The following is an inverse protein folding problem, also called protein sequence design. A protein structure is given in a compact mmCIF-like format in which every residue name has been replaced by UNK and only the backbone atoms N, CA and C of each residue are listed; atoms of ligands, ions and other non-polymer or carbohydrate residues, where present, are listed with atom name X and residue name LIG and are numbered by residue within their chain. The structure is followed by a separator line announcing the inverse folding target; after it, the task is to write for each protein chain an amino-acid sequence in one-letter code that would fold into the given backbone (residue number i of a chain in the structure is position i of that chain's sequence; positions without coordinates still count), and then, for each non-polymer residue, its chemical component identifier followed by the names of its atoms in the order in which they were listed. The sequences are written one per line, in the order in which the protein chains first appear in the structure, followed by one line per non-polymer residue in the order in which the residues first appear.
data_IF_505486285899
#
_entry.id   IF_505486285899
#
_cell.length_a   1.000
_cell.length_b   1.000
_cell.length_c   1.000
_cell.angle_alpha   90.00
_cell.angle_beta   90.00
_cell.angle_gamma   90.00
#
_symmetry.space_group_name_H-M   'P 1'
#
loop_
_entity.id
_entity.type
_entity.pdbx_description
1 polymer ?
#
# COMPACT_ATOMS: atom_id res chain seq x y z
N UNK A 1 15.36 20.36 41.54
CA UNK A 1 16.31 20.24 39.80
C UNK A 1 16.36 18.49 39.57
N UNK A 2 15.53 17.97 39.02
CA UNK A 2 15.35 16.46 38.90
C UNK A 2 15.64 16.35 37.10
N UNK A 3 16.35 16.02 37.10
CA UNK A 3 16.84 15.53 35.36
C UNK A 3 15.69 14.73 35.12
N UNK A 4 15.07 15.03 34.54
CA UNK A 4 14.38 13.35 33.68
C UNK A 4 15.56 12.61 32.52
N UNK A 5 15.97 12.03 32.71
CA UNK A 5 16.80 11.10 31.68
C UNK A 5 15.61 10.85 30.23
N UNK A 6 15.26 11.73 29.53
CA UNK A 6 14.55 10.71 27.84
C UNK A 6 15.37 9.86 27.63
N UNK A 7 14.97 8.69 27.56
CA UNK A 7 15.10 7.41 26.98
C UNK A 7 14.64 7.80 25.56
N UNK A 8 15.39 8.25 24.79
CA UNK A 8 15.14 7.60 23.20
C UNK A 8 15.06 6.82 22.79
N UNK A 9 13.66 5.87 23.03
CA UNK A 9 13.54 4.53 22.23
C UNK A 9 14.57 4.23 20.95
N UNK A 10 15.32 3.86 20.62
CA UNK A 10 15.94 3.71 19.04
C UNK A 10 15.43 1.62 18.85
N UNK A 11 15.03 1.93 18.20
CA UNK A 11 14.53 0.34 17.44
C UNK A 11 16.26 0.20 17.41
N UNK A 12 16.44 -0.58 18.04
CA UNK A 12 17.92 -1.27 17.73
C UNK A 12 18.43 -2.06 16.57
N UNK A 13 18.07 -1.58 15.60
CA UNK A 13 18.29 -2.53 14.14
C UNK A 13 19.71 -3.49 14.55
N UNK A 14 19.92 -4.02 15.36
CA UNK A 14 20.97 -5.23 15.40
C UNK A 14 21.20 -6.20 13.90
N UNK A 15 22.05 -5.66 13.07
CA UNK A 15 22.35 -6.61 12.22
C UNK A 15 23.48 -7.40 13.01
N UNK A 16 23.71 -8.63 13.26
CA UNK A 16 24.35 -9.70 13.56
C UNK A 16 24.76 -10.19 12.14
N UNK A 17 26.04 -10.05 11.87
CA UNK A 17 27.06 -11.02 11.06
C UNK A 17 26.81 -12.51 11.04
N UNK A 18 26.30 -12.95 9.67
CA UNK A 18 26.29 -14.56 9.57
C UNK A 18 27.54 -14.96 10.36
N UNK A 19 27.27 -16.62 10.97
CA UNK A 19 28.47 -17.92 11.33
C UNK A 19 27.82 -18.45 10.01
N UNK A 20 29.09 -19.37 9.57
CA UNK A 20 28.54 -21.17 9.06
C UNK A 20 28.30 -21.61 9.75
N UNK A 21 27.25 -22.49 9.53
CA UNK A 21 26.42 -23.59 10.12
C UNK A 21 26.84 -24.49 9.41
N UNK A 22 27.00 -25.58 9.79
CA UNK A 22 27.62 -26.83 9.54
C UNK A 22 26.30 -27.43 9.12
N UNK A 23 25.66 -28.55 8.21
CA UNK A 23 24.77 -28.69 7.62
C UNK A 23 24.08 -30.30 8.29
N UNK A 24 22.73 -30.53 7.99
CA UNK A 24 22.39 -31.45 8.50
C UNK A 24 21.49 -32.03 7.16
N UNK A 25 21.50 -32.82 7.20
CA UNK A 25 21.03 -33.66 5.60
C UNK A 25 19.08 -34.19 5.60
N UNK A 26 18.19 -33.64 4.98
CA UNK A 26 17.02 -33.86 5.05
C UNK A 26 16.20 -32.19 5.38
N UNK A 27 16.08 -31.63 4.16
CA UNK A 27 15.05 -30.72 4.38
C UNK A 27 14.15 -30.66 3.33
N UNK A 28 12.76 -30.61 3.33
CA UNK A 28 11.90 -30.28 2.23
C UNK A 28 12.36 -28.90 1.43
N UNK A 29 12.37 -28.68 0.32
CA UNK A 29 12.75 -27.57 -0.35
C UNK A 29 11.78 -26.60 0.04
N UNK A 30 11.79 -25.50 1.02
CA UNK A 30 10.54 -24.59 1.30
C UNK A 30 10.23 -24.07 -0.49
N UNK A 31 9.20 -23.69 -0.93
CA UNK A 31 8.60 -23.14 -2.12
C UNK A 31 8.49 -21.93 -1.93
N UNK A 32 9.25 -20.68 -2.26
CA UNK A 32 9.06 -19.88 -1.61
C UNK A 32 8.16 -18.94 -2.89
N UNK A 33 7.15 -17.62 -2.49
CA UNK A 33 7.03 -17.10 -3.66
C UNK A 33 7.33 -16.00 -3.60
N UNK A 34 7.36 -14.98 -4.72
CA UNK A 34 8.23 -13.61 -5.00
C UNK A 34 7.04 -12.62 -4.00
N UNK A 35 8.38 -11.79 -3.30
CA UNK A 35 8.08 -10.77 -2.39
C UNK A 35 7.19 -9.86 -3.30
N UNK A 36 5.48 -9.43 -2.40
CA UNK A 36 5.45 -8.20 -3.26
C UNK A 36 5.60 -6.98 -2.96
N UNK A 37 5.25 -6.14 -4.27
CA UNK A 37 6.16 -4.94 -4.75
C UNK A 37 5.57 -3.98 -3.50
N UNK A 38 6.58 -3.08 -2.72
CA UNK A 38 6.13 -1.89 -1.85
C UNK A 38 6.47 -1.02 -2.15
N UNK A 39 4.50 -0.19 -1.82
CA UNK A 39 4.47 0.66 -2.54
C UNK A 39 3.78 1.79 -1.41
N UNK A 40 3.25 2.82 -1.65
CA UNK A 40 2.38 4.11 -1.10
C UNK A 40 1.24 4.13 -1.88
N UNK A 41 0.17 5.03 -1.19
CA UNK A 41 -1.13 5.23 -1.92
C UNK A 41 -1.14 6.80 -1.59
N UNK A 42 -0.31 7.25 -2.69
CA UNK A 42 -0.67 9.03 -3.37
C UNK A 42 -1.92 9.69 -3.32
N UNK A 43 -2.45 9.85 -1.93
CA UNK A 43 -3.68 11.02 -1.46
C UNK A 43 -3.19 12.07 -1.83
N UNK A 44 -4.40 12.73 -2.90
CA UNK A 44 -4.29 13.98 -2.68
C UNK A 44 -5.67 14.82 -2.26
N UNK A 45 -7.05 13.83 -1.67
CA UNK A 45 -8.08 14.26 -1.33
C UNK A 45 -7.45 15.15 0.22
N UNK A 46 -7.42 16.33 0.19
CA UNK A 46 -7.76 17.23 1.35
C UNK A 46 -5.96 17.89 1.95
N UNK A 47 -4.46 17.57 0.80
CA UNK A 47 -3.90 18.18 1.14
C UNK A 47 -2.98 18.49 0.80
N UNK A 48 -2.58 20.03 0.82
CA UNK A 48 -1.97 21.25 -0.32
C UNK A 48 -0.57 20.83 -0.04
N UNK A 49 0.11 21.31 1.04
CA UNK A 49 1.42 21.39 0.08
C UNK A 49 2.51 20.57 0.08
N UNK A 50 2.75 19.46 0.73
CA UNK A 50 4.49 18.59 0.65
C UNK A 50 4.44 18.40 -0.64
N UNK A 51 3.04 17.75 -0.91
CA UNK A 51 3.10 16.91 -2.07
C UNK A 51 2.57 17.42 -3.31
N UNK A 52 1.92 17.92 -3.08
CA UNK A 52 1.66 19.21 -4.99
C UNK A 52 3.27 19.46 -5.24
N UNK A 53 3.65 20.63 -4.20
CA UNK A 53 4.52 21.15 -4.25
C UNK A 53 5.87 20.46 -4.88
N UNK A 54 6.07 19.21 -4.14
CA UNK A 54 7.18 17.90 -4.80
C UNK A 54 6.67 17.61 -5.89
N UNK A 55 5.86 17.99 -6.92
CA UNK A 55 5.13 17.50 -8.07
C UNK A 55 5.73 18.49 -9.03
N UNK A 56 5.54 19.96 -8.48
CA UNK A 56 5.33 20.76 -9.55
C UNK A 56 6.82 21.47 -9.12
N UNK A 57 7.77 21.33 -8.26
CA UNK A 57 9.01 22.32 -7.87
C UNK A 57 9.88 21.32 -7.86
N UNK A 58 11.08 21.15 -8.81
CA UNK A 58 12.07 19.95 -9.31
C UNK A 58 12.99 20.14 -8.34
N UNK A 59 13.35 21.00 -7.12
CA UNK A 59 14.11 21.04 -5.65
C UNK A 59 13.36 20.13 -4.85
N UNK A 60 12.12 20.43 -4.79
CA UNK A 60 11.29 19.34 -3.76
C UNK A 60 10.64 18.31 -4.36
N UNK A 61 10.87 17.80 -5.58
CA UNK A 61 10.31 16.47 -6.38
C UNK A 61 11.87 15.83 -6.00
N UNK A 62 12.77 16.60 -5.81
CA UNK A 62 14.08 15.66 -5.52
C UNK A 62 14.16 15.27 -4.18
N UNK A 63 13.74 16.08 -3.71
CA UNK A 63 13.73 16.23 -1.76
C UNK A 63 12.68 15.03 -1.39
N UNK A 64 11.33 14.81 -1.80
CA UNK A 64 10.30 13.97 -1.77
C UNK A 64 10.44 12.45 -2.21
N UNK A 65 11.45 12.82 -4.29
CA UNK A 65 11.85 11.30 -4.13
C UNK A 65 12.80 10.64 -3.33
N UNK A 66 13.48 11.25 -2.65
CA UNK A 66 14.90 10.63 -1.88
C UNK A 66 14.12 10.25 -0.55
N UNK A 67 13.08 10.88 0.03
CA UNK A 67 12.30 10.23 1.13
C UNK A 67 12.00 9.07 0.95
N UNK A 68 10.85 8.88 -0.22
CA UNK A 68 10.09 7.86 -0.53
C UNK A 68 11.42 6.94 -0.96
N UNK A 69 12.45 6.77 -1.29
CA UNK A 69 13.15 5.88 -1.39
C UNK A 69 14.02 5.37 -0.14
N UNK A 70 14.27 6.26 0.92
CA UNK A 70 14.52 6.45 2.01
C UNK A 70 13.20 5.80 2.98
N UNK A 71 12.15 5.44 2.83
CA UNK A 71 11.22 4.68 3.11
C UNK A 71 10.84 3.24 2.71
N UNK A 72 11.88 2.99 1.57
CA UNK A 72 11.33 2.06 0.41
C UNK A 72 10.42 1.46 -0.55
N UNK A 73 9.69 3.06 -0.56
CA UNK A 73 8.77 2.57 -1.80
C UNK A 73 9.44 2.86 -3.23
N UNK A 74 8.86 2.15 -3.95
CA UNK A 74 9.27 1.12 -5.17
C UNK A 74 7.84 1.55 -6.03
N UNK A 75 6.85 2.07 -5.92
CA UNK A 75 6.03 2.01 -6.38
C UNK A 75 4.61 3.06 -5.52
N UNK A 76 4.00 3.81 -6.54
CA UNK A 76 2.84 4.75 -6.28
C UNK A 76 1.35 4.32 -6.27
N UNK A 77 0.47 4.42 -5.71
CA UNK A 77 -0.67 4.50 -6.09
C UNK A 77 -1.68 6.01 -6.17
N UNK A 78 -2.01 6.48 -7.18
CA UNK A 78 -2.86 7.57 -8.16
C UNK A 78 -4.48 7.31 -7.29
N UNK A 79 -4.61 7.31 -5.86
CA UNK A 79 -6.13 7.18 -5.76
C UNK A 79 -7.00 7.96 -6.12
N UNK A 80 -7.90 7.86 -6.65
CA UNK A 80 -8.71 8.82 -7.77
C UNK A 80 -9.95 9.18 -6.77
N UNK A 81 -10.20 10.59 -6.31
CA UNK A 81 -11.47 10.39 -5.40
C UNK A 81 -12.01 11.89 -6.15
N UNK A 82 -13.09 11.66 -7.38
CA UNK A 82 -13.10 12.98 -7.68
C UNK A 82 -13.31 12.86 -9.24
N UNK A 83 -13.90 13.88 -10.08
CA UNK A 83 -13.78 14.31 -11.22
C UNK A 83 -12.90 14.82 -11.68
N UNK A 84 -12.31 14.28 -13.23
CA UNK A 84 -11.19 14.06 -13.67
C UNK A 84 -10.89 14.44 -14.89
N UNK A 85 -10.42 15.19 -16.01
CA UNK A 85 -9.95 15.18 -17.02
C UNK A 85 -8.22 15.92 -17.34
N UNK A 86 -7.55 15.08 -18.33
CA UNK A 86 -6.21 15.41 -18.58
C UNK A 86 -6.21 16.41 -19.74
N UNK A 87 -7.17 17.11 -20.23
CA UNK A 87 -7.37 18.22 -20.58
C UNK A 87 -7.92 19.41 -20.13
N UNK A 88 -8.35 19.18 -18.76
CA UNK A 88 -8.43 20.79 -18.00
C UNK A 88 -9.72 21.28 -17.95
N UNK A 89 -10.39 21.68 -18.83
CA UNK A 89 -11.39 22.47 -18.75
C UNK A 89 -12.79 22.11 -17.67
N UNK A 90 -13.42 21.00 -18.45
CA UNK A 90 -14.11 20.49 -17.85
C UNK A 90 -14.33 20.10 -16.24
N UNK A 91 -13.05 19.06 -15.92
CA UNK A 91 -12.79 18.70 -14.64
C UNK A 91 -12.37 20.20 -13.78
N UNK A 92 -11.53 20.91 -14.33
CA UNK A 92 -11.37 21.98 -13.65
C UNK A 92 -12.39 22.71 -13.11
N UNK A 93 -13.61 23.41 -14.11
CA UNK A 93 -14.56 24.18 -13.26
C UNK A 93 -15.70 22.99 -12.55
N UNK A 94 -15.59 21.76 -12.77
CA UNK A 94 -16.40 20.56 -11.40
C UNK A 94 -15.39 20.84 -10.29
N UNK A 95 -14.07 20.58 -10.43
CA UNK A 95 -13.00 20.45 -8.96
C UNK A 95 -13.36 22.31 -8.14
N UNK A 96 -13.16 23.15 -9.14
CA UNK A 96 -13.28 24.12 -8.33
C UNK A 96 -14.69 24.55 -7.68
N UNK A 97 -15.46 24.16 -8.52
CA UNK A 97 -16.82 23.92 -8.01
C UNK A 97 -17.24 23.33 -6.57
N UNK A 98 -17.02 21.76 -6.71
CA UNK A 98 -16.50 21.06 -5.89
C UNK A 98 -15.47 22.02 -4.29
N UNK A 99 -14.56 21.91 -4.78
CA UNK A 99 -13.36 22.92 -4.03
C UNK A 99 -14.09 23.74 -3.07
N UNK A 100 -14.88 24.81 -4.29
CA UNK A 100 -15.71 25.75 -3.43
C UNK A 100 -16.78 25.52 -2.04
N UNK A 101 -17.39 24.56 -2.69
CA UNK A 101 -18.41 23.75 -2.14
C UNK A 101 -18.15 23.05 -0.74
N UNK A 102 -17.52 22.57 -0.66
CA UNK A 102 -16.49 21.93 0.39
C UNK A 102 -15.24 22.99 1.21
N UNK A 103 -15.23 23.80 0.68
CA UNK A 103 -13.82 24.64 1.41
C UNK A 103 -12.87 23.77 1.38
N UNK A 104 -12.10 23.00 0.84
CA UNK A 104 -11.33 22.03 0.40
C UNK A 104 -10.29 22.54 -0.46
N UNK A 105 -8.79 22.33 -0.31
CA UNK A 105 -7.75 22.23 -1.37
C UNK A 105 -8.22 22.66 -2.95
N UNK A 106 -6.81 23.06 -3.09
CA UNK A 106 -6.71 22.86 -4.66
C UNK A 106 -6.15 21.98 -5.16
N UNK A 107 -7.05 21.76 -6.37
CA UNK A 107 -6.64 19.80 -7.02
C UNK A 107 -5.62 20.65 -7.90
N UNK A 108 -4.79 19.62 -8.32
CA UNK A 108 -3.52 19.65 -8.88
C UNK A 108 -4.16 18.26 -10.51
N UNK A 109 -3.54 18.96 -11.43
CA UNK A 109 -3.88 17.88 -12.73
C UNK A 109 -2.69 16.76 -12.42
N UNK A 110 -3.27 15.76 -12.97
CA UNK A 110 -2.48 14.88 -12.60
C UNK A 110 -1.36 14.10 -13.70
N UNK A 111 -1.38 15.39 -14.63
CA UNK A 111 -0.15 15.85 -15.44
C UNK A 111 1.08 15.96 -14.77
N UNK A 112 0.86 16.69 -13.76
CA UNK A 112 1.99 16.45 -12.82
C UNK A 112 2.35 15.32 -12.12
N UNK A 113 1.30 14.32 -11.72
CA UNK A 113 2.08 13.04 -11.39
C UNK A 113 2.20 12.42 -12.17
N UNK A 114 1.71 12.39 -13.49
CA UNK A 114 2.21 11.17 -14.49
C UNK A 114 3.55 11.87 -15.01
N UNK A 115 4.26 13.16 -15.08
CA UNK A 115 5.24 13.96 -15.17
C UNK A 115 6.73 13.33 -13.95
N UNK A 116 5.97 13.51 -13.29
CA UNK A 116 6.44 13.19 -12.15
C UNK A 116 6.89 11.55 -11.98
N UNK A 117 6.17 10.55 -11.91
CA UNK A 117 6.61 9.23 -12.35
C UNK A 117 7.47 8.78 -13.82
N UNK A 118 6.87 9.73 -14.25
CA UNK A 118 7.82 9.48 -16.11
C UNK A 118 9.56 9.88 -15.82
N UNK A 119 9.56 11.02 -14.91
CA UNK A 119 10.90 11.39 -14.25
C UNK A 119 11.39 10.63 -13.33
N UNK A 120 11.12 10.10 -12.44
CA UNK A 120 11.35 9.31 -11.69
C UNK A 120 11.35 7.46 -11.52
N UNK A 121 12.34 7.04 -10.65
CA UNK A 121 12.44 5.46 -10.82
C UNK A 121 10.54 4.44 -9.95
N UNK A 122 9.67 5.06 -10.20
CA UNK A 122 8.72 4.56 -9.59
C UNK A 122 7.95 3.87 -10.55
N UNK A 123 7.31 2.66 -10.07
CA UNK A 123 5.90 2.06 -10.56
C UNK A 123 4.51 2.79 -10.11
N UNK A 124 3.63 2.82 -10.64
CA UNK A 124 2.32 2.75 -10.35
C UNK A 124 1.60 2.34 -10.77
N UNK A 125 0.27 2.42 -9.75
CA UNK A 125 -1.03 2.10 -9.76
C UNK A 125 -2.11 3.50 -10.38
N UNK A 126 -2.91 3.40 -11.26
CA UNK A 126 -3.48 4.55 -11.67
C UNK A 126 -4.81 4.49 -11.87
N UNK A 127 -5.36 5.31 -10.89
CA UNK A 127 -6.57 5.13 -10.40
C UNK A 127 -7.32 6.54 -12.00
N UNK A 128 -8.27 5.59 -12.28
CA UNK A 128 -9.82 6.02 -13.03
C UNK A 128 -10.89 5.82 -12.84
N UNK A 129 -11.76 7.52 -13.08
CA UNK A 129 -12.92 7.53 -12.31
C UNK A 129 -14.18 6.89 -13.72
N UNK A 130 -15.04 5.89 -13.11
CA UNK A 130 -15.73 5.06 -13.75
C UNK A 130 -16.83 5.75 -14.39
N UNK A 131 -17.23 6.90 -13.53
CA UNK A 131 -18.56 8.22 -13.25
C UNK A 131 -18.10 8.65 -14.95
N UNK A 132 -16.67 9.41 -15.26
CA UNK A 132 -16.21 9.66 -16.15
C UNK A 132 -16.54 9.60 -17.52
N UNK A 133 -16.72 7.75 -17.69
CA UNK A 133 -16.60 7.06 -18.86
C UNK A 133 -15.41 6.69 -19.53
N UNK A 134 -15.17 5.50 -20.89
CA UNK A 134 -14.70 5.08 -21.32
C UNK A 134 -13.14 5.94 -22.29
N UNK A 135 -13.94 7.11 -22.48
CA UNK A 135 -13.13 7.95 -23.00
C UNK A 135 -12.22 8.74 -22.34
N UNK A 136 -12.54 9.18 -21.48
CA UNK A 136 -11.82 9.69 -20.20
C UNK A 136 -10.80 8.70 -19.91
N UNK A 137 -11.55 7.74 -19.56
CA UNK A 137 -10.35 6.49 -18.46
C UNK A 137 -9.31 6.27 -19.68
N UNK A 138 -9.51 6.22 -20.92
CA UNK A 138 -8.90 5.77 -22.29
C UNK A 138 -7.43 6.91 -22.48
N UNK A 139 -8.50 8.19 -22.54
CA UNK A 139 -7.50 10.01 -22.63
C UNK A 139 -6.06 9.67 -21.43
N UNK A 140 -6.41 9.23 -20.52
CA UNK A 140 -5.57 9.60 -18.89
C UNK A 140 -4.67 7.93 -19.32
N UNK A 141 -5.20 6.81 -19.83
CA UNK A 141 -4.51 5.66 -20.04
C UNK A 141 -3.18 5.90 -21.04
N UNK A 142 -3.84 6.31 -22.14
CA UNK A 142 -3.14 6.37 -23.25
C UNK A 142 -2.16 7.79 -22.79
N UNK A 143 -2.38 8.94 -22.49
CA UNK A 143 -1.05 10.24 -22.18
C UNK A 143 -0.26 9.60 -21.00
N UNK A 144 -0.24 8.82 -19.63
CA UNK A 144 0.66 7.73 -19.50
C UNK A 144 1.57 7.19 -20.37
N UNK A 145 0.73 6.52 -20.96
CA UNK A 145 1.62 5.62 -21.53
C UNK A 145 2.56 6.28 -23.00
N UNK A 146 2.18 7.23 -23.13
CA UNK A 146 3.04 8.69 -24.44
C UNK A 146 4.21 9.29 -23.38
N UNK A 147 3.76 9.20 -22.19
CA UNK A 147 4.56 10.52 -21.33
C UNK A 147 5.86 9.10 -20.43
N UNK A 148 5.43 8.54 -20.20
CA UNK A 148 6.00 7.12 -19.15
C UNK A 148 5.96 5.87 -19.84
N UNK A 149 7.16 5.02 -19.16
CA UNK A 149 7.59 3.78 -20.27
C UNK A 149 6.32 3.36 -19.69
N UNK A 150 5.45 2.28 -20.29
CA UNK A 150 4.52 0.97 -19.92
C UNK A 150 4.71 0.01 -18.88
N UNK A 151 6.17 0.18 -19.00
CA UNK A 151 6.91 -0.69 -17.39
C UNK A 151 6.93 -0.13 -16.21
N UNK A 152 5.85 1.34 -16.17
CA UNK A 152 6.03 1.74 -14.69
C UNK A 152 4.59 1.59 -14.51
N UNK A 153 3.71 0.93 -15.27
CA UNK A 153 2.43 1.01 -15.40
C UNK A 153 1.81 -0.27 -14.61
N UNK A 154 1.65 -0.58 -13.29
CA UNK A 154 1.33 -1.99 -12.80
C UNK A 154 -0.07 -2.38 -13.56
N UNK A 155 -0.98 -1.18 -12.84
CA UNK A 155 -2.24 -1.23 -13.16
C UNK A 155 -3.43 -0.23 -14.08
N UNK A 156 -4.49 0.02 -14.26
CA UNK A 156 -5.61 1.27 -14.00
C UNK A 156 -6.20 0.11 -13.55
N UNK A 157 -6.85 1.76 -12.23
CA UNK A 157 -7.38 0.66 -10.89
C UNK A 157 -9.26 1.49 -11.48
N UNK A 158 -9.69 0.38 -11.50
CA UNK A 158 -11.21 1.18 -11.67
C UNK A 158 -12.09 1.68 -10.91
N UNK A 159 -11.84 3.09 -10.71
CA UNK A 159 -12.61 3.67 -9.69
C UNK A 159 -11.92 3.26 -8.21
N UNK A 160 -12.23 4.15 -6.95
CA UNK A 160 -11.50 4.08 -5.74
C UNK A 160 -13.21 3.75 -4.70
N UNK A 161 -13.30 2.87 -3.89
CA UNK A 161 -14.45 2.06 -3.55
C UNK A 161 -15.87 2.23 -4.00
N UNK A 162 -16.14 1.86 -5.03
CA UNK A 162 -17.13 2.41 -5.92
C UNK A 162 -18.77 2.08 -5.05
N UNK A 163 -18.64 1.47 -3.98
CA UNK A 163 -19.64 0.38 -2.81
C UNK A 163 -19.78 2.26 -1.91
N UNK A 164 -18.63 2.58 -1.46
CA UNK A 164 -19.46 3.63 -0.67
C UNK A 164 -19.27 4.99 -1.15
N UNK A 165 -18.97 5.42 -2.55
CA UNK A 165 -19.31 6.35 -3.33
C UNK A 165 -20.92 7.54 -2.56
N UNK A 166 -20.98 8.56 -2.63
CA UNK A 166 -22.04 9.70 -2.29
C UNK A 166 -23.03 8.62 -3.11
N UNK A 167 -23.08 8.63 -4.64
CA UNK A 167 -24.15 7.18 -4.88
C UNK A 167 -23.58 6.08 -4.93
N UNK A 168 -23.77 5.65 -3.92
CA UNK A 168 -23.08 4.20 -4.17
C UNK A 168 -23.93 3.50 -5.31
N UNK A 169 -22.60 2.50 -5.96
CA UNK A 169 -22.39 2.06 -6.92
C UNK A 169 -23.64 0.46 -7.00
N UNK A 170 -24.82 0.24 -7.67
CA UNK A 170 -24.93 -0.94 -7.46
C UNK A 170 -24.09 -1.81 -8.33
N UNK A 171 -24.06 -3.45 -8.20
CA UNK A 171 -22.59 -4.18 -8.07
C UNK A 171 -22.90 -4.21 -9.51
N UNK A 172 -24.33 -4.46 -10.37
CA UNK A 172 -24.32 -4.87 -11.44
C UNK A 172 -23.91 -3.39 -12.31
N UNK A 173 -24.39 -2.82 -11.71
CA UNK A 173 -24.46 -0.95 -12.52
C UNK A 173 -22.61 -0.86 -12.59
N UNK A 174 -21.87 -0.87 -11.73
CA UNK A 174 -20.78 -0.99 -12.05
C UNK A 174 -20.07 -2.09 -12.47
N UNK A 175 -20.27 -2.83 -12.91
CA UNK A 175 -20.13 -4.37 -13.87
C UNK A 175 -19.70 -3.27 -14.85
N UNK A 176 -21.00 -3.39 -15.66
CA UNK A 176 -21.43 -2.95 -16.85
C UNK A 176 -20.24 -1.60 -16.95
N UNK A 177 -20.26 -0.65 -16.62
CA UNK A 177 -19.11 0.50 -16.46
C UNK A 177 -17.70 -0.04 -16.89
N UNK A 178 -17.27 -0.86 -15.73
CA UNK A 178 -16.33 -1.32 -15.47
C UNK A 178 -15.96 -2.07 -17.04
N UNK A 179 -16.77 -2.73 -17.32
CA UNK A 179 -16.57 -3.65 -18.82
C UNK A 179 -16.58 -2.79 -19.93
N UNK A 180 -17.16 -1.69 -20.21
CA UNK A 180 -17.25 -1.00 -21.44
C UNK A 180 -16.07 0.14 -21.07
N UNK A 181 -15.07 0.30 -19.60
CA UNK A 181 -13.96 1.08 -19.46
C UNK A 181 -12.55 -0.66 -19.88
N UNK A 182 -12.74 -1.49 -19.78
CA UNK A 182 -11.84 -2.36 -19.83
C UNK A 182 -12.09 -2.74 -21.40
N UNK A 183 -13.11 -2.94 -21.73
CA UNK A 183 -13.22 -3.55 -23.67
C UNK A 183 -12.58 -1.93 -24.34
N UNK A 184 -12.75 -0.59 -23.84
CA UNK A 184 -12.33 0.31 -24.59
C UNK A 184 -10.74 0.25 -24.40
N UNK A 185 -10.27 0.30 -23.39
CA UNK A 185 -8.97 0.39 -23.09
C UNK A 185 -8.11 -1.07 -23.51
N UNK A 186 -8.39 -1.99 -23.54
CA UNK A 186 -7.87 -3.02 -24.41
C UNK A 186 -6.74 -2.69 -25.53
N UNK A 187 -6.92 -2.29 -26.62
CA UNK A 187 -5.83 -1.59 -27.80
C UNK A 187 -4.98 -1.25 -26.95
N UNK A 188 -4.74 -0.68 -25.54
CA UNK A 188 -3.39 -0.17 -24.91
C UNK A 188 -3.06 -1.23 -24.14
N UNK A 189 -3.26 -2.98 -24.53
CA UNK A 189 -2.84 -3.85 -23.49
C UNK A 189 -2.35 -3.71 -21.57
N UNK A 190 -2.85 -2.70 -21.39
CA UNK A 190 -2.57 -2.37 -20.08
C UNK A 190 -3.61 -3.81 -18.81
N UNK A 191 -2.78 -3.80 -17.73
CA UNK A 191 -3.82 -4.15 -16.43
C UNK A 191 -4.87 -3.61 -15.72
N UNK A 192 -5.70 -4.52 -15.54
CA UNK A 192 -6.53 -3.37 -14.69
C UNK A 192 -6.71 -4.14 -13.08
N UNK A 193 -7.54 -3.14 -12.29
CA UNK A 193 -7.30 -3.57 -10.79
C UNK A 193 -8.79 -3.40 -10.69
N UNK A 194 -9.23 -3.94 -10.03
CA UNK A 194 -10.96 -4.07 -9.67
C UNK A 194 -11.35 -3.81 -8.47
N UNK A 195 -12.06 -2.93 -8.01
CA UNK A 195 -12.37 -3.00 -6.80
C UNK A 195 -12.86 -4.07 -5.91
N UNK A 196 -12.81 -4.64 -4.69
CA UNK A 196 -13.38 -5.44 -4.32
C UNK A 196 -13.85 -4.91 -2.84
N UNK A 197 -14.73 -5.44 -2.08
CA UNK A 197 -15.45 -4.18 -0.99
C UNK A 197 -15.36 -5.82 0.04
N UNK A 198 -14.45 -5.17 1.13
CA UNK A 198 -13.64 -5.85 2.51
C UNK A 198 -14.38 -4.87 3.50
N UNK A 199 -14.82 -6.00 4.56
CA UNK A 199 -14.79 -5.96 5.91
C UNK A 199 -15.45 -4.49 6.24
N UNK A 200 -17.18 -3.70 5.59
CA UNK A 200 -17.55 -2.99 5.45
C UNK A 200 -18.93 -3.34 5.61
N UNK A 201 -19.80 -4.74 6.22
CA UNK A 201 -21.02 -5.12 6.19
C UNK A 201 -21.78 -4.36 7.15
N UNK A 202 -21.29 -3.69 7.51
CA UNK A 202 -22.29 -2.94 8.42
C UNK A 202 -22.52 -1.40 7.99
N UNK A 203 -21.62 -0.79 7.06
CA UNK A 203 -21.59 0.49 6.55
C UNK A 203 -21.83 0.55 5.17
N UNK A 204 -22.76 -0.43 4.54
CA UNK A 204 -22.35 0.27 2.61
C UNK A 204 -23.86 0.67 2.82
N UNK A 205 -24.26 1.42 1.80
CA UNK A 205 -25.15 2.26 1.48
C UNK A 205 -26.23 1.06 0.89
N UNK A 206 -25.94 0.63 0.10
CA UNK A 206 -26.13 -0.86 -0.76
C UNK A 206 -26.69 -1.74 0.05
N UNK A 207 -26.59 -1.65 1.28
CA UNK A 207 -27.44 -2.81 2.35
C UNK A 207 -26.86 -4.01 1.85
N UNK A 208 -25.99 -4.53 0.94
CA UNK A 208 -25.48 -5.45 0.81
C UNK A 208 -24.31 -5.93 1.80
N UNK A 209 -23.95 -7.14 2.24
CA UNK A 209 -22.85 -7.63 2.54
C UNK A 209 -21.60 -7.93 1.22
N UNK A 210 -20.83 -7.41 1.56
CA UNK A 210 -19.31 -7.33 0.78
C UNK A 210 -18.79 -8.60 0.18
N UNK A 211 -19.23 -10.13 0.65
CA UNK A 211 -19.44 -11.22 -0.37
C UNK A 211 -20.55 -11.11 -1.45
N UNK A 212 -21.74 -10.74 -1.57
CA UNK A 212 -23.04 -10.55 -1.96
C UNK A 212 -22.51 -9.11 -2.86
N UNK A 213 -22.04 -8.13 -2.83
CA UNK A 213 -21.59 -7.44 -3.70
C UNK A 213 -20.86 -7.33 -4.65
N UNK A 214 -19.53 -8.25 -4.12
CA UNK A 214 -18.72 -8.80 -4.99
C UNK A 214 -19.12 -10.04 -5.85
N UNK A 215 -19.71 -10.84 -5.38
CA UNK A 215 -20.45 -11.58 -5.83
C UNK A 215 -21.38 -11.68 -7.22
N UNK A 216 -22.42 -10.64 -7.17
CA UNK A 216 -22.95 -9.84 -7.66
C UNK A 216 -22.23 -9.10 -9.30
N UNK A 217 -21.29 -8.09 -8.80
CA UNK A 217 -20.43 -7.33 -9.41
C UNK A 217 -19.83 -8.49 -10.44
N UNK A 218 -18.51 -9.06 -10.12
CA UNK A 218 -18.46 -10.30 -10.71
C UNK A 218 -18.75 -11.35 -11.49
N UNK A 219 -19.93 -11.43 -11.21
CA UNK A 219 -20.69 -12.26 -11.88
C UNK A 219 -21.89 -11.37 -13.31
N UNK A 220 -21.70 -10.16 -13.05
CA UNK A 220 -22.47 -9.14 -14.14
C UNK A 220 -21.14 -8.93 -15.28
N UNK A 221 -19.96 -8.97 -14.41
CA UNK A 221 -18.48 -8.96 -15.25
C UNK A 221 -18.51 -9.82 -16.33
N UNK A 222 -18.62 -10.84 -15.72
CA UNK A 222 -18.22 -12.18 -16.03
C UNK A 222 -18.75 -12.56 -17.68
N UNK A 223 -20.48 -12.16 -17.55
CA UNK A 223 -20.81 -11.45 -18.75
C UNK A 223 -20.22 -11.07 -19.85
N UNK A 224 -19.52 -10.00 -19.74
CA UNK A 224 -19.01 -8.91 -20.63
C UNK A 224 -18.02 -9.42 -20.74
N UNK A 225 -16.73 -9.90 -20.42
CA UNK A 225 -15.55 -9.90 -20.51
C UNK A 225 -15.04 -11.53 -20.60
N UNK A 226 -14.22 -11.22 -21.84
CA UNK A 226 -13.87 -12.99 -22.07
C UNK A 226 -12.65 -13.46 -20.51
N UNK A 227 -12.67 -15.11 -20.34
CA UNK A 227 -11.43 -15.31 -19.60
C UNK A 227 -10.15 -15.10 -19.49
N UNK A 228 -9.93 -15.04 -20.89
CA UNK A 228 -8.35 -13.85 -20.93
C UNK A 228 -7.86 -12.79 -20.37
N UNK A 229 -8.92 -11.95 -20.81
CA UNK A 229 -8.77 -10.68 -19.99
C UNK A 229 -9.23 -10.41 -18.84
N UNK A 230 -9.58 -11.53 -17.67
CA UNK A 230 -9.92 -12.09 -16.77
C UNK A 230 -8.67 -11.89 -15.87
N UNK A 231 -8.03 -12.87 -16.63
CA UNK A 231 -6.80 -13.11 -16.23
C UNK A 231 -5.41 -12.09 -15.85
N UNK A 232 -5.77 -10.49 -16.70
CA UNK A 232 -5.36 -9.20 -16.47
C UNK A 232 -5.97 -8.59 -15.88
N UNK A 233 -6.91 -8.99 -14.93
CA UNK A 233 -7.27 -8.41 -13.59
C UNK A 233 -6.98 -8.79 -12.72
N UNK A 234 -6.77 -6.95 -11.79
CA UNK A 234 -6.03 -7.90 -10.07
C UNK A 234 -7.33 -7.56 -9.27
N UNK A 235 -7.38 -8.41 -8.39
CA UNK A 235 -8.67 -7.56 -7.29
C UNK A 235 -7.75 -6.80 -6.19
N UNK A 236 -8.26 -5.79 -6.02
CA UNK A 236 -8.15 -4.67 -5.11
C UNK A 236 -8.42 -4.85 -3.61
N UNK A 237 -7.75 -4.51 -3.14
CA UNK A 237 -8.15 -5.02 -1.78
C UNK A 237 -7.77 -3.48 -0.77
N UNK A 238 -8.52 -3.21 -0.17
CA UNK A 238 -8.28 -1.88 1.03
C UNK A 238 -8.25 -2.74 2.92
N UNK A 239 -7.11 -3.33 2.96
CA UNK A 239 -7.39 -3.52 4.26
C UNK A 239 -6.72 -2.67 5.83
N UNK A 240 -7.94 -2.42 6.53
CA UNK A 240 -7.42 -1.53 7.36
C UNK A 240 -7.45 -2.75 9.04
N UNK A 241 -6.51 -2.36 9.94
CA UNK A 241 -6.72 -3.39 10.98
C UNK A 241 -7.51 -4.25 11.72
N UNK A 242 -9.08 -3.85 11.82
CA UNK A 242 -9.64 -5.12 11.68
C UNK A 242 -9.86 -5.97 11.15
N UNK A 243 -9.78 -6.35 9.61
CA UNK A 243 -9.70 -7.14 8.62
C UNK A 243 -8.92 -7.67 8.00
N UNK A 244 -7.65 -7.62 8.74
CA UNK A 244 -6.69 -8.18 8.07
C UNK A 244 -6.69 -9.39 9.05
N UNK A 245 -7.47 -10.60 8.44
CA UNK A 245 -6.64 -11.69 8.69
C UNK A 245 -6.76 -13.02 7.59
N UNK A 246 -5.95 -13.34 7.18
CA UNK A 246 -5.30 -14.36 6.68
C UNK A 246 -6.60 -15.35 6.16
N UNK A 247 -7.84 -15.57 6.74
CA UNK A 247 -9.14 -15.70 6.84
C UNK A 247 -10.01 -14.96 5.67
N UNK A 248 -9.57 -13.57 5.61
CA UNK A 248 -10.65 -12.65 5.03
C UNK A 248 -10.23 -13.14 3.88
N UNK A 249 -9.05 -12.89 3.24
CA UNK A 249 -8.34 -13.62 1.81
C UNK A 249 -8.23 -14.63 1.79
N UNK A 250 -8.69 -15.74 2.29
CA UNK A 250 -9.14 -16.94 2.05
C UNK A 250 -11.04 -17.08 1.58
N UNK A 251 -11.47 -16.19 2.27
CA UNK A 251 -12.94 -15.51 2.02
C UNK A 251 -13.14 -15.27 0.78
N UNK A 252 -12.08 -14.12 0.76
CA UNK A 252 -12.05 -13.44 -0.98
C UNK A 252 -12.26 -14.50 -2.07
N UNK A 253 -10.86 -15.07 -1.77
CA UNK A 253 -9.94 -16.31 -2.69
C UNK A 253 -11.95 -17.06 -3.52
N UNK A 254 -11.97 -18.06 -2.06
CA UNK A 254 -13.24 -18.39 -2.77
C UNK A 254 -14.61 -17.90 -3.23
N UNK A 255 -15.04 -16.25 -3.19
CA UNK A 255 -15.88 -15.72 -3.47
C UNK A 255 -15.16 -15.22 -5.36
N UNK A 256 -14.00 -15.22 -5.64
CA UNK A 256 -13.55 -14.39 -6.67
C UNK A 256 -13.47 -15.93 -7.82
N UNK A 257 -12.95 -16.66 -7.37
CA UNK A 257 -12.17 -18.39 -7.79
C UNK A 257 -13.60 -18.62 -8.97
N UNK A 258 -14.31 -18.24 -9.17
CA UNK A 258 -15.73 -18.60 -10.13
C UNK A 258 -15.34 -17.63 -11.25
N UNK A 259 -14.93 -16.26 -10.85
CA UNK A 259 -14.73 -15.43 -11.67
C UNK A 259 -13.66 -15.60 -12.28
N UNK A 260 -12.56 -15.67 -11.66
CA UNK A 260 -10.92 -15.94 -11.99
C UNK A 260 -10.49 -16.79 -10.88
N UNK A 261 -10.17 -18.02 -11.70
CA UNK A 261 -9.58 -19.31 -10.55
C UNK A 261 -7.63 -18.45 -10.00
N UNK A 262 -7.40 -17.59 -10.62
CA UNK A 262 -5.88 -17.29 -9.94
C UNK A 262 -5.90 -15.68 -10.25
N UNK A 263 -6.58 -15.04 -9.63
CA UNK A 263 -6.55 -13.50 -9.61
C UNK A 263 -5.76 -13.50 -8.15
N UNK A 264 -4.61 -12.24 -8.97
CA UNK A 264 -4.01 -12.10 -8.00
C UNK A 264 -4.25 -10.63 -6.99
N UNK A 265 -3.91 -9.86 -5.99
CA UNK A 265 -4.66 -8.94 -5.67
C UNK A 265 -3.26 -7.53 -5.07
N UNK A 266 -3.97 -6.75 -5.30
CA UNK A 266 -3.19 -5.64 -4.77
C UNK A 266 -4.09 -5.21 -3.91
N UNK A 267 -3.13 -4.84 -3.07
CA UNK A 267 -3.74 -3.94 -1.50
C UNK A 267 -3.04 -2.51 -1.97
N UNK A 268 -4.57 -2.20 -2.33
CA UNK A 268 -4.01 -0.78 -2.66
C UNK A 268 -4.63 0.36 -1.61
N UNK A 269 -4.56 0.06 -0.44
CA UNK A 269 -4.83 0.62 0.96
C UNK A 269 -4.64 -0.17 2.31
N UNK A 270 -3.18 0.07 2.18
CA UNK A 270 -3.35 -0.71 3.98
C UNK A 270 -2.72 0.32 5.05
N UNK A 271 -3.39 0.04 6.43
CA UNK A 271 -3.27 0.43 7.76
C UNK A 271 -3.56 -0.37 8.84
N UNK A 272 -3.15 -0.30 10.01
CA UNK A 272 -3.48 -0.99 10.76
C UNK A 272 -4.66 -0.43 11.92
N UNK A 273 -4.86 1.03 11.56
CA UNK A 273 -5.76 2.03 12.07
C UNK A 273 -6.04 3.12 11.11
N UNK A 274 -7.78 3.12 10.65
CA UNK A 274 -8.17 3.98 10.31
C UNK A 274 -8.56 5.36 10.89
N UNK A 275 -8.18 5.85 12.17
CA UNK A 275 -8.34 6.58 12.89
C UNK A 275 -6.89 7.16 13.10
N UNK A 276 -6.87 8.53 12.87
CA UNK A 276 -5.38 9.71 12.97
C UNK A 276 -5.29 10.75 14.33
N UNK A 277 -6.92 10.35 14.62
CA UNK A 277 -6.96 11.08 15.98
C UNK A 277 -6.02 11.04 17.34
N UNK A 278 -5.36 10.09 17.36
CA UNK A 278 -4.21 9.92 18.42
C UNK A 278 -2.69 9.92 17.88
N UNK A 279 -2.60 9.83 16.91
CA UNK A 279 -1.38 10.15 16.06
C UNK A 279 -0.52 8.52 16.47
N UNK A 280 -1.42 7.10 16.39
CA UNK A 280 -0.45 6.23 17.06
C UNK A 280 1.11 5.96 16.00
N UNK A 281 0.99 6.70 15.11
CA UNK A 281 1.75 5.99 14.48
C UNK A 281 3.34 6.77 14.37
N UNK A 282 3.34 7.21 16.00
CA UNK A 282 4.71 7.72 16.31
C UNK A 282 5.65 6.95 17.00
N UNK A 283 4.54 6.05 17.69
CA UNK A 283 5.31 4.99 18.82
C UNK A 283 5.47 3.92 17.96
N UNK A 284 6.76 3.40 18.77
CA UNK A 284 7.21 1.88 18.57
C UNK A 284 6.00 0.53 18.60
N UNK A 285 5.83 0.82 19.43
CA UNK A 285 3.96 -0.25 19.40
C UNK A 285 3.26 -0.15 18.36
N UNK A 286 2.64 0.52 17.63
CA UNK A 286 2.29 1.20 16.09
C UNK A 286 3.36 -0.07 15.22
N UNK A 287 4.82 0.46 15.59
CA UNK A 287 5.59 0.13 13.98
C UNK A 287 5.65 -1.20 14.34
N UNK A 288 5.61 -2.44 15.84
CA UNK A 288 5.25 -3.68 15.95
C UNK A 288 4.17 -4.19 15.30
N UNK A 289 3.25 -3.87 15.42
CA UNK A 289 1.87 -4.17 15.16
C UNK A 289 1.80 -3.96 13.79
N UNK A 290 2.36 -3.40 12.71
CA UNK A 290 2.29 -2.53 11.88
C UNK A 290 3.66 -3.78 10.85
N UNK A 291 4.82 -3.92 11.25
CA UNK A 291 5.47 -4.72 11.09
C UNK A 291 4.47 -6.50 10.90
N UNK A 292 4.04 -6.43 12.03
CA UNK A 292 3.48 -8.10 11.77
C UNK A 292 2.43 -8.23 10.72
N UNK A 293 1.32 -6.98 10.49
CA UNK A 293 0.84 -7.11 9.88
C UNK A 293 1.31 -7.37 8.47
N UNK A 294 2.31 -6.36 7.86
CA UNK A 294 2.90 -6.31 6.62
C UNK A 294 3.81 -7.91 6.52
N UNK A 295 4.49 -7.89 7.28
CA UNK A 295 4.59 -9.65 7.17
C UNK A 295 3.43 -10.98 6.82
N UNK A 296 2.30 -10.62 7.21
CA UNK A 296 1.81 -11.32 7.62
C UNK A 296 1.04 -11.28 6.52
N UNK A 297 0.95 -10.05 5.38
CA UNK A 297 -0.09 -9.95 4.20
C UNK A 297 0.93 -10.28 2.97
N UNK A 298 2.57 -10.03 3.04
CA UNK A 298 3.54 -10.34 2.24
C UNK A 298 3.66 -11.85 2.23
N UNK A 299 3.60 -12.85 3.34
CA UNK A 299 3.31 -14.28 3.40
C UNK A 299 2.21 -14.70 2.22
N UNK A 300 1.16 -14.20 1.74
CA UNK A 300 0.39 -14.50 0.97
C UNK A 300 0.53 -14.43 -0.45
N UNK A 301 0.80 -15.80 -0.79
CA UNK A 301 1.63 -15.86 -2.54
C UNK A 301 0.53 -15.26 -3.30
N UNK A 302 -0.76 -14.87 -3.49
CA UNK A 302 -1.84 -13.84 -3.81
C UNK A 302 -1.79 -12.43 -3.83
N UNK A 303 -0.46 -12.13 -2.91
CA UNK A 303 -0.34 -10.28 -3.22
C UNK A 303 0.58 -9.82 -3.94
N UNK A 304 0.15 -9.38 -4.67
CA UNK A 304 1.69 -8.35 -5.96
C UNK A 304 2.35 -7.60 -5.41
N UNK A 305 1.21 -6.64 -4.80
CA UNK A 305 1.88 -5.80 -4.05
C UNK A 305 1.01 -5.19 -2.69
N UNK A 306 1.70 -4.15 -1.93
CA UNK A 306 0.87 -3.52 -1.05
C UNK A 306 1.10 -2.07 -1.12
N UNK A 307 0.14 -1.03 -0.70
CA UNK A 307 0.82 0.28 -0.32
C UNK A 307 -0.01 0.38 0.61
N UNK A 308 0.83 1.19 1.41
CA UNK A 308 0.64 2.10 2.64
C UNK A 308 -0.77 3.03 2.31
N UNK A 309 -1.58 2.92 3.50
CA UNK A 309 -2.46 4.04 2.62
C UNK A 309 -1.92 5.26 3.70
N UNK A 310 -2.21 6.28 3.15
CA UNK A 310 -1.30 7.39 3.89
C UNK A 310 0.07 8.24 3.71
N UNK A 311 0.52 7.85 2.50
CA UNK A 311 1.40 8.99 2.50
C UNK A 311 1.45 10.57 2.28
N UNK A 312 1.11 11.39 2.94
CA UNK A 312 1.72 11.76 4.02
C UNK A 312 1.12 11.84 5.48
N UNK A 313 -0.25 10.47 5.72
CA UNK A 313 -0.32 10.66 6.88
C UNK A 313 -0.01 9.63 8.10
N UNK A 314 1.44 9.98 8.57
CA UNK A 314 2.11 9.43 9.47
C UNK A 314 2.04 7.91 9.15
N UNK A 315 1.50 7.51 8.37
CA UNK A 315 1.89 5.61 8.62
C UNK A 315 3.41 4.99 8.30
N UNK A 316 4.00 5.88 7.42
CA UNK A 316 5.66 5.57 7.63
C UNK A 316 6.33 6.66 6.80
N UNK A 317 5.55 7.77 6.95
CA UNK A 317 6.50 9.31 6.57
C UNK A 317 5.38 10.24 7.60
N UNK A 318 6.25 11.51 7.26
CA UNK A 318 5.69 13.07 7.40
C UNK A 318 6.17 14.40 7.30
N UNK A 319 5.75 15.48 7.20
CA UNK A 319 6.30 15.94 6.22
C UNK A 319 6.21 17.56 7.61
N UNK A 320 7.30 17.99 8.28
CA UNK A 320 7.52 18.97 9.29
C UNK A 320 7.67 20.08 8.20
N UNK A 321 7.41 21.42 8.51
CA UNK A 321 7.49 23.11 8.03
C UNK A 321 8.76 23.35 9.26
N UNK A 322 8.93 22.45 10.24
CA UNK A 322 10.41 23.00 10.87
C UNK A 322 9.57 23.38 12.27
N UNK A 323 8.56 23.92 12.21
CA UNK A 323 7.60 24.38 13.49
C UNK A 323 6.62 23.15 13.79
N UNK A 324 6.36 22.84 12.97
CA UNK A 324 4.65 21.92 13.18
C UNK A 324 4.63 20.78 12.17
N UNK A 325 4.44 19.05 12.58
CA UNK A 325 4.24 18.37 11.51
C UNK A 325 2.70 18.96 10.92
N UNK A 326 2.66 18.40 9.58
CA UNK A 326 1.69 18.89 8.77
C UNK A 326 0.68 17.54 8.56
N UNK A 327 -0.30 17.63 9.66
CA UNK A 327 -0.92 16.97 9.54
C UNK A 327 -2.14 16.79 8.76
N UNK A 328 -3.32 15.77 8.40
CA UNK A 328 -4.52 15.38 7.88
C UNK A 328 -5.63 17.14 8.53
N UNK A 329 -5.05 17.25 9.95
CA UNK A 329 -5.88 18.11 10.64
C UNK A 329 -5.38 19.95 10.42
N UNK A 330 -4.39 19.71 10.10
CA UNK A 330 -3.04 21.12 10.28
C UNK A 330 -2.66 21.51 11.35
N UNK A 331 -3.21 20.41 12.26
CA UNK A 331 -2.69 20.18 14.10
C UNK A 331 -1.53 19.85 14.31
N UNK A 332 -0.37 20.51 15.40
CA UNK A 332 0.62 20.06 15.77
C UNK A 332 0.51 18.84 16.55
N UNK A 333 1.50 17.50 16.23
CA UNK A 333 1.64 16.78 17.03
C UNK A 333 2.75 17.19 18.23
N UNK A 334 2.08 17.52 19.55
CA UNK A 334 2.75 17.67 20.57
C UNK A 334 4.10 16.41 20.97
N UNK A 335 3.51 14.97 20.59
CA UNK A 335 4.78 14.35 21.02
C UNK A 335 6.14 14.29 19.86
N UNK A 336 6.36 15.21 19.15
CA UNK A 336 7.20 15.09 18.27
C UNK A 336 8.10 15.65 19.44
N UNK A 337 9.88 15.42 19.08
CA UNK A 337 10.53 15.93 19.36
C UNK A 337 11.26 17.46 19.03
N UNK A 338 12.07 18.32 19.46
CA UNK A 338 12.94 18.83 19.04
C UNK A 338 13.34 19.17 18.04
N UNK A 339 14.03 17.59 17.68
CA UNK A 339 14.75 17.28 16.46
C UNK A 339 13.80 16.80 15.30
N UNK A 340 12.62 15.98 15.49
CA UNK A 340 11.62 15.80 14.83
C UNK A 340 11.15 16.82 13.86
N UNK A 341 11.30 18.26 14.56
CA UNK A 341 10.68 19.68 13.96
C UNK A 341 11.58 20.42 12.99
N UNK A 342 12.59 19.70 12.79
CA UNK A 342 13.24 20.01 11.42
C UNK A 342 12.25 20.08 10.14
N UNK A 343 12.64 20.90 9.04
CA UNK A 343 11.87 21.10 7.88
C UNK A 343 12.52 20.12 7.30
N UNK A 344 11.14 19.28 6.75
CA UNK A 344 11.39 18.37 5.65
C UNK A 344 11.05 16.89 5.74
N UNK A 345 11.17 15.76 4.86
CA UNK A 345 10.36 14.44 5.46
C UNK A 345 11.28 13.89 5.62
N UNK A 346 10.18 13.05 7.30
CA UNK A 346 10.79 12.36 8.18
C UNK A 346 10.08 10.81 8.06
N UNK A 347 10.89 9.98 8.24
CA UNK A 347 10.54 8.73 8.33
C UNK A 347 9.66 8.59 10.00
N UNK A 348 8.34 7.46 10.10
CA UNK A 348 8.07 7.41 11.68
C UNK A 348 8.90 5.92 11.75
N UNK A 349 8.58 5.51 12.88
CA UNK A 349 9.22 4.26 13.50
C UNK A 349 8.56 2.95 12.63
N UNK A 350 7.53 2.76 12.21
CA UNK A 350 6.64 2.04 10.73
C UNK A 350 7.33 2.26 9.77
N UNK A 351 8.08 3.78 8.94
CA UNK A 351 8.55 3.89 8.14
C UNK A 351 10.13 2.90 7.80
N UNK A 352 10.68 3.09 9.02
CA UNK A 352 11.69 2.51 8.62
C UNK A 352 12.05 0.87 9.04
N UNK A 353 10.85 0.55 9.73
CA UNK A 353 10.36 -1.29 9.24
C UNK A 353 9.80 -1.42 7.75
N UNK A 354 9.28 -0.57 7.25
CA UNK A 354 8.73 -0.66 6.27
C UNK A 354 9.80 -0.52 5.27
N UNK A 355 10.72 0.54 5.45
CA UNK A 355 12.24 0.54 4.41
C UNK A 355 12.54 -1.07 4.86
N UNK A 356 13.30 -1.57 5.79
CA UNK A 356 13.56 -3.22 5.69
C UNK A 356 12.85 -4.16 5.44
N UNK A 357 11.55 -3.95 5.41
CA UNK A 357 11.03 -5.06 4.41
C UNK A 357 10.83 -5.16 3.34
N UNK A 358 11.00 -3.58 2.75
CA UNK A 358 10.92 -3.08 1.67
C UNK A 358 12.58 -4.08 0.97
N UNK A 359 13.98 -3.55 1.41
CA UNK A 359 14.98 -3.77 1.02
C UNK A 359 15.04 -5.38 0.91
N UNK A 360 14.55 -6.74 2.00
CA UNK A 360 14.73 -7.56 1.95
C UNK A 360 13.75 -8.22 1.24
N UNK A 361 12.73 -7.54 0.53
CA UNK A 361 11.63 -8.08 -0.47
C UNK A 361 11.95 -7.69 -1.70
N UNK A 362 13.21 -6.98 -2.47
CA UNK A 362 13.64 -6.39 -3.23
C UNK A 362 14.23 -7.79 -3.93
N UNK A 363 13.18 -7.69 -5.40
CA UNK A 363 13.43 -9.16 -6.01
C UNK A 363 13.35 -10.46 -5.06
N UNK A 364 13.07 -10.74 -4.18
CA UNK A 364 13.45 -11.84 -3.27
C UNK A 364 11.91 -12.41 -3.03
N UNK A 365 12.06 -13.45 -2.50
CA UNK A 365 11.40 -14.52 -2.24
C UNK A 365 10.41 -14.33 -0.57
N UNK A 366 9.65 -14.78 -0.50
CA UNK A 366 8.79 -15.16 0.88
C UNK A 366 8.97 -16.57 0.98
N UNK A 367 9.48 -17.29 1.49
CA UNK A 367 9.85 -18.56 2.21
C UNK A 367 8.62 -19.03 3.33
N UNK A 368 8.26 -18.26 4.19
CA UNK A 368 7.26 -18.63 5.19
C UNK A 368 6.89 -17.58 5.99
N UNK A 369 5.78 -17.71 7.15
CA UNK A 369 5.45 -16.61 8.10
C UNK A 369 4.60 -17.35 8.91
N UNK A 370 4.95 -17.22 10.38
CA UNK A 370 4.46 -17.73 11.32
C UNK A 370 3.63 -16.88 12.26
N UNK A 371 2.91 -16.65 12.50
CA UNK A 371 2.32 -15.52 13.12
C UNK A 371 2.04 -15.50 15.03
N UNK A 372 1.55 -14.80 15.62
CA UNK A 372 1.33 -14.64 16.86
C UNK A 372 2.58 -13.47 17.26
N UNK A 373 2.31 -13.16 18.62
CA UNK A 373 3.26 -12.34 19.77
C UNK A 373 4.49 -11.91 19.60
N UNK A 374 5.33 -13.53 19.06
CA UNK A 374 5.95 -13.88 18.79
C UNK A 374 6.57 -14.41 17.44
N UNK A 375 6.52 -13.32 15.78
CA UNK A 375 6.19 -14.14 14.87
C UNK A 375 7.46 -13.87 14.52
N UNK A 376 7.70 -14.84 13.68
CA UNK A 376 9.10 -15.35 12.57
C UNK A 376 8.65 -15.09 10.89
N UNK A 377 9.56 -14.91 9.84
CA UNK A 377 9.68 -14.79 8.71
C UNK A 377 10.81 -15.19 8.16
N UNK A 378 10.90 -16.11 6.80
CA UNK A 378 12.09 -15.62 5.90
C UNK A 378 12.03 -14.93 4.72
N UNK A 379 12.90 -14.54 4.11
CA UNK A 379 12.85 -14.31 2.73
C UNK A 379 14.24 -14.80 1.85
N UNK A 380 14.21 -15.31 0.50
CA UNK A 380 15.13 -15.55 0.08
C UNK A 380 15.37 -14.12 -0.44
N UNK A 381 16.85 -13.45 -0.42
CA UNK A 381 16.81 -12.12 -1.20
C UNK A 381 17.47 -12.38 -2.69
N UNK A 382 17.70 -11.71 -3.77
CA UNK A 382 17.65 -11.54 -5.13
C UNK A 382 19.31 -12.14 -5.22
N UNK A 383 20.37 -12.62 -4.06
CA UNK A 383 21.74 -13.09 -3.48
C UNK A 383 21.30 -14.44 -3.67
N UNK A 384 20.35 -15.31 -3.53
CA UNK A 384 20.05 -16.35 -2.63
C UNK A 384 20.53 -16.35 -1.37
N UNK A 385 20.82 -15.43 -0.54
CA UNK A 385 20.63 -15.56 0.95
C UNK A 385 19.42 -15.73 1.60
N UNK A 386 19.76 -16.91 2.66
CA UNK A 386 18.16 -16.32 3.39
C UNK A 386 18.60 -15.47 5.04
N UNK A 387 17.14 -14.31 4.76
CA UNK A 387 17.43 -13.35 5.62
C UNK A 387 16.57 -14.10 6.70
N UNK A 388 16.11 -14.35 7.92
CA UNK A 388 15.28 -14.48 9.51
C UNK A 388 14.94 -13.56 10.15
N UNK A 389 13.78 -13.13 10.20
CA UNK A 389 13.17 -12.17 10.97
C UNK A 389 12.48 -12.40 11.98
N UNK A 390 12.77 -12.18 13.39
CA UNK A 390 12.20 -12.64 14.53
C UNK A 390 11.42 -11.24 15.24
N UNK A 391 10.55 -10.78 15.11
CA UNK A 391 9.95 -9.66 15.51
C UNK A 391 8.62 -10.45 16.91
N UNK A 392 8.95 -9.74 17.91
CA UNK A 392 8.64 -9.43 19.20
C UNK A 392 8.02 -8.90 19.76
N UNK A 393 6.55 -8.60 19.96
CA UNK A 393 5.76 -7.56 20.53
C UNK A 393 5.40 -7.91 21.84
N UNK A 394 6.24 -9.02 22.35
CA UNK A 394 6.06 -9.32 24.12
C UNK A 394 6.69 -8.49 25.00
N UNK A 395 6.87 -8.51 26.19
CA UNK A 395 7.41 -7.94 27.18
C UNK A 395 8.97 -8.50 27.37
N UNK A 396 8.82 -9.88 27.39
CA UNK A 396 9.97 -10.75 27.43
C UNK A 396 10.96 -10.75 25.90
N UNK A 397 12.05 -11.52 26.44
CA UNK A 397 12.93 -11.87 25.38
C UNK A 397 12.34 -13.14 24.71
N UNK A 398 11.98 -12.56 23.45
CA UNK A 398 11.37 -14.06 22.84
C UNK A 398 12.81 -15.27 21.94
N UNK A 399 12.47 -16.29 21.82
CA UNK A 399 13.46 -17.82 21.71
C UNK A 399 12.88 -18.44 20.94
N UNK A 400 13.19 -18.51 19.26
CA UNK A 400 12.88 -19.64 18.92
C UNK A 400 13.64 -20.72 17.63
N UNK A 401 12.89 -21.64 17.91
CA UNK A 401 13.88 -22.58 17.24
C UNK A 401 13.39 -22.79 15.54
N UNK A 402 14.02 -22.77 14.58
CA UNK A 402 13.68 -22.59 12.88
C UNK A 402 14.59 -23.31 12.49
N UNK A 403 14.11 -24.39 11.69
CA UNK A 403 14.57 -24.87 10.93
C UNK A 403 14.36 -25.17 9.54
N UNK A 404 15.34 -24.28 8.75
CA UNK A 404 15.16 -24.26 6.97
C UNK A 404 15.94 -24.60 5.96
N UNK A 405 15.93 -25.60 5.07
CA UNK A 405 16.42 -26.37 4.40
C UNK A 405 17.56 -26.92 5.24
N UNK A 406 17.02 -28.00 5.85
CA UNK A 406 17.84 -28.49 7.14
C UNK A 406 18.57 -27.94 8.16
N UNK A 407 18.59 -26.84 7.70
CA UNK A 407 19.70 -25.77 8.83
C UNK A 407 18.52 -25.78 9.89
N UNK A 408 18.75 -26.12 11.34
CA UNK A 408 18.91 -25.52 11.99
C UNK A 408 19.13 -24.10 13.25
N UNK A 409 17.99 -22.84 13.28
CA UNK A 409 18.69 -21.92 13.58
C UNK A 409 17.71 -21.68 14.90
N UNK A 410 18.99 -20.73 15.66
CA UNK A 410 18.31 -20.26 17.47
C UNK A 410 17.94 -18.84 17.13
N UNK A 411 17.25 -18.28 16.81
CA UNK A 411 16.26 -16.89 17.38
C UNK A 411 16.22 -16.34 18.49
N UNK A 412 16.57 -15.23 18.89
CA UNK A 412 16.69 -14.40 20.09
C UNK A 412 16.60 -12.80 19.77
N UNK A 413 14.85 -12.73 20.32
CA UNK A 413 15.12 -10.94 20.19
C UNK A 413 14.89 -10.13 21.37
N UNK A 414 15.19 -9.39 21.62
CA UNK A 414 14.70 -8.80 23.08
C UNK A 414 13.21 -8.43 22.86
N UNK A 415 12.83 -8.00 24.18
CA UNK A 415 11.08 -7.38 24.13
C UNK A 415 11.44 -6.20 23.13
N UNK A 416 9.86 -6.16 22.64
CA UNK A 416 8.99 -5.13 21.42
C UNK A 416 10.26 -5.29 20.64
N UNK A 417 10.99 -5.81 19.79
CA UNK A 417 11.89 -5.36 18.93
C UNK A 417 11.76 -6.39 17.75
N UNK A 418 12.45 -5.93 16.59
CA UNK A 418 12.76 -6.84 15.48
C UNK A 418 14.33 -6.88 15.51
N UNK A 419 14.45 -8.59 15.36
CA UNK A 419 15.96 -8.79 14.94
C UNK A 419 15.83 -9.75 13.59
N UNK A 420 16.83 -9.25 12.62
CA UNK A 420 17.34 -9.93 11.62
C UNK A 420 18.23 -10.73 11.67
N UNK A 421 18.17 -12.05 11.22
CA UNK A 421 19.67 -12.99 10.96
C UNK A 421 20.20 -13.38 9.48
#
# INVERSE_FOLDING_TARGET
MKSALLASSLISLLLIASFPARAIKNADRLTGHRAPVMGADFIFANWPHPLIEGLQDSKKSKAMTRAFAAAGLTSLRFSFHGFYSPRGERATAAIKAENKRTNEFPWFPIDDYIDYIAGHDFTTVLGVNVEEGADVAYDVASDFLRRASRRKLVAVELSNEPHLNRRPWQPEEYAERAADIIEFLSPLRVKFALPLTVGNESKTPTRLSDNEWNKRMLTALSKRISLKTRSDIYGVLHLYARGVSSDAIDAFNKAVRPFAPRMRYLVTEFNIRSSLKDNPHLTDEYALEFARKVAEIMSRPEIEAIYVHGVPYHAIMYWSDGRRVVTVNGHNDPRLTREDRTEGWHLTPAGRVYNLYSGLAWNGEVLFFQGGGQSYWAVRDDRGRIVLTLLNTEGGTARKNVKIEGRQYRLTAPARSIVCF
#
